data_IF_179913758365
#
_entry.id   IF_179913758365
#
_cell.length_a   1.000
_cell.length_b   1.000
_cell.length_c   1.000
_cell.angle_alpha   90.00
_cell.angle_beta   90.00
_cell.angle_gamma   90.00
#
_symmetry.space_group_name_H-M   'P 1'
#
loop_
_entity.id
_entity.type
_entity.pdbx_description
1 polymer ?
#
# COMPACT_ATOMS: atom_id res chain seq x y z
N UNK A 1 -17.92 -0.85 -3.11
CA UNK A 1 -19.19 -1.58 -4.57
C UNK A 1 -19.08 -1.05 -5.99
N UNK A 2 -19.09 -1.58 -6.81
CA UNK A 2 -19.45 -0.78 -8.18
C UNK A 2 -20.14 0.73 -8.55
N UNK A 3 -20.54 0.87 -7.34
CA UNK A 3 -21.47 2.66 -7.29
C UNK A 3 -20.21 3.14 -6.85
N UNK A 4 -19.10 2.86 -6.53
CA UNK A 4 -18.60 3.73 -5.81
C UNK A 4 -18.36 3.83 -3.87
N UNK A 5 -19.82 3.20 -3.77
CA UNK A 5 -19.78 3.20 -2.04
C UNK A 5 -19.15 1.85 -1.11
N UNK A 6 -18.52 2.47 -0.07
CA UNK A 6 -18.03 1.57 1.50
C UNK A 6 -19.20 0.23 1.86
N UNK A 7 -19.09 -0.36 2.52
CA UNK A 7 -19.71 -0.90 3.42
C UNK A 7 -18.86 -1.84 4.17
N UNK A 8 -18.70 -1.51 5.27
CA UNK A 8 -18.12 -2.05 6.13
C UNK A 8 -18.41 -3.78 6.41
N UNK A 9 -17.21 -4.54 6.75
CA UNK A 9 -17.37 -6.07 7.05
C UNK A 9 -17.73 -6.58 8.28
N UNK A 10 -18.91 -6.51 8.78
CA UNK A 10 -19.54 -7.12 9.94
C UNK A 10 -18.73 -8.49 10.34
N UNK A 11 -17.92 -7.99 11.49
CA UNK A 11 -17.10 -9.44 12.07
C UNK A 11 -17.96 -9.70 13.50
N UNK A 12 -18.06 -11.04 13.98
CA UNK A 12 -18.24 -11.54 15.02
C UNK A 12 -16.90 -11.71 15.94
N UNK A 13 -15.88 -11.65 15.03
CA UNK A 13 -14.04 -12.26 15.94
C UNK A 13 -13.13 -11.54 15.03
N UNK A 14 -11.75 -12.42 15.23
CA UNK A 14 -10.76 -11.56 14.59
C UNK A 14 -11.09 -11.91 12.59
N UNK A 15 -10.16 -10.69 12.63
CA UNK A 15 -10.23 -11.11 10.97
C UNK A 15 -9.85 -12.67 10.22
N UNK A 16 -9.93 -13.04 9.07
CA UNK A 16 -10.33 -14.23 8.54
C UNK A 16 -9.89 -14.47 7.02
N UNK A 17 -9.48 -14.98 6.52
CA UNK A 17 -9.09 -15.54 5.03
C UNK A 17 -10.79 -15.47 4.51
N UNK A 18 -11.45 -15.97 5.06
CA UNK A 18 -12.43 -16.53 4.57
C UNK A 18 -13.76 -15.18 4.43
N UNK A 19 -13.18 -14.15 4.55
CA UNK A 19 -13.56 -12.48 4.28
C UNK A 19 -13.24 -12.47 2.56
N UNK A 20 -12.72 -13.19 1.97
CA UNK A 20 -12.45 -12.67 0.81
C UNK A 20 -13.26 -13.80 -0.12
N UNK A 21 -13.74 -15.24 0.11
CA UNK A 21 -15.07 -15.82 0.24
C UNK A 21 -16.20 -15.18 0.28
N UNK A 22 -16.41 -14.28 1.19
CA UNK A 22 -17.91 -13.76 0.98
C UNK A 22 -17.87 -12.47 0.11
N UNK A 23 -16.43 -11.97 -0.27
CA UNK A 23 -16.63 -10.94 -1.31
C UNK A 23 -16.42 -11.64 -2.44
N UNK A 24 -15.79 -12.75 -2.81
CA UNK A 24 -16.28 -13.33 -4.05
C UNK A 24 -17.35 -13.50 -4.37
N UNK A 25 -18.42 -14.30 -3.45
CA UNK A 25 -19.71 -14.76 -3.86
C UNK A 25 -20.59 -13.22 -3.85
N UNK A 26 -20.54 -12.41 -3.13
CA UNK A 26 -21.00 -11.26 -3.39
C UNK A 26 -21.17 -10.28 -4.77
N UNK A 27 -20.06 -10.65 -4.97
CA UNK A 27 -19.48 -9.87 -6.36
C UNK A 27 -19.48 -10.83 -7.38
N UNK A 28 -19.99 -11.68 -7.25
CA UNK A 28 -20.62 -13.15 -8.51
C UNK A 28 -21.98 -12.50 -8.64
N UNK A 29 -22.66 -12.77 -7.27
CA UNK A 29 -24.34 -12.13 -7.06
C UNK A 29 -24.42 -10.59 -7.64
N UNK A 30 -23.81 -9.75 -8.08
CA UNK A 30 -23.22 -8.39 -8.52
C UNK A 30 -23.71 -8.67 -10.08
N UNK A 31 -22.88 -9.71 -10.37
CA UNK A 31 -22.41 -9.80 -11.82
C UNK A 31 -21.06 -9.12 -12.30
N UNK A 32 -20.51 -9.11 -11.14
CA UNK A 32 -19.18 -8.04 -11.46
C UNK A 32 -18.30 -8.51 -12.54
N UNK A 33 -17.70 -8.28 -13.31
CA UNK A 33 -16.56 -8.66 -14.00
C UNK A 33 -15.26 -8.38 -14.23
N UNK A 34 -15.10 -7.43 -12.66
CA UNK A 34 -14.20 -7.61 -12.24
C UNK A 34 -14.10 -7.61 -10.35
N UNK A 35 -12.68 -8.13 -10.02
CA UNK A 35 -13.42 -7.51 -8.64
C UNK A 35 -11.59 -7.75 -8.26
N UNK A 36 -11.48 -6.50 -7.52
CA UNK A 36 -9.81 -6.49 -6.64
C UNK A 36 -10.12 -7.08 -5.12
N UNK A 37 -8.30 -7.32 -4.77
CA UNK A 37 -9.12 -7.93 -3.70
C UNK A 37 -7.64 -7.27 -2.85
N UNK A 38 -7.58 -7.11 -1.75
CA UNK A 38 -6.13 -7.21 -1.34
C UNK A 38 -5.96 -8.43 0.03
N UNK A 39 -5.00 -9.01 -0.21
CA UNK A 39 -4.49 -10.32 0.45
C UNK A 39 -4.02 -9.89 2.00
N UNK A 40 -4.20 -10.49 2.67
CA UNK A 40 -4.70 -10.25 3.99
C UNK A 40 -3.40 -10.53 5.34
N UNK A 41 -3.33 -11.86 4.63
CA UNK A 41 -2.38 -13.00 4.95
C UNK A 41 -1.20 -12.86 5.21
N UNK A 42 -0.39 -12.95 6.51
CA UNK A 42 1.00 -12.72 6.88
C UNK A 42 1.56 -13.16 6.99
N UNK A 43 1.34 -15.05 6.90
CA UNK A 43 1.82 -15.95 7.06
C UNK A 43 1.98 -16.39 5.90
N UNK A 44 2.94 -17.54 5.56
CA UNK A 44 3.48 -17.98 4.28
C UNK A 44 2.27 -19.00 4.04
N UNK A 45 1.94 -19.82 4.83
CA UNK A 45 0.87 -21.09 4.28
C UNK A 45 -0.70 -20.34 4.38
N UNK A 46 -1.11 -19.41 5.25
CA UNK A 46 -2.37 -18.29 5.19
C UNK A 46 -2.23 -17.98 4.00
N UNK A 47 -0.99 -17.16 3.48
CA UNK A 47 -0.96 -16.53 2.25
C UNK A 47 -1.21 -17.45 1.05
N UNK A 48 -0.42 -18.59 1.04
CA UNK A 48 -0.81 -19.59 -0.15
C UNK A 48 -2.44 -20.16 0.01
N UNK A 49 -2.78 -20.36 0.96
CA UNK A 49 -4.08 -20.79 1.16
C UNK A 49 -5.35 -19.81 0.58
N UNK A 50 -5.04 -18.52 0.84
CA UNK A 50 -5.62 -17.45 0.52
C UNK A 50 -5.76 -17.03 -0.90
N UNK A 51 -4.59 -17.12 -1.38
CA UNK A 51 -4.05 -16.36 -2.96
C UNK A 51 -4.25 -18.14 -3.82
N UNK A 52 -3.66 -18.95 -3.82
CA UNK A 52 -3.03 -20.08 -4.58
C UNK A 52 -4.70 -21.30 -4.22
N UNK A 53 -5.41 -21.24 -3.15
CA UNK A 53 -6.24 -22.16 -2.96
C UNK A 53 -7.61 -21.59 -3.19
N UNK A 54 -7.75 -20.50 -2.80
CA UNK A 54 -9.28 -19.78 -2.25
C UNK A 54 -9.58 -18.51 -3.81
N UNK A 55 -8.64 -17.87 -3.72
CA UNK A 55 -9.06 -16.73 -4.59
C UNK A 55 -8.77 -16.91 -5.96
N UNK A 56 -7.79 -17.71 -6.13
CA UNK A 56 -7.05 -18.12 -7.70
C UNK A 56 -7.17 -16.63 -8.36
N UNK A 57 -6.38 -15.92 -8.11
CA UNK A 57 -6.66 -14.42 -9.42
C UNK A 57 -5.68 -14.84 -10.58
N UNK A 58 -6.46 -14.14 -11.64
CA UNK A 58 -5.90 -14.29 -12.60
C UNK A 58 -4.63 -12.99 -12.73
N UNK A 59 -4.51 -12.11 -11.74
CA UNK A 59 -3.30 -10.75 -12.15
C UNK A 59 -3.30 -11.01 -10.26
N UNK A 60 -1.78 -11.06 -10.11
CA UNK A 60 -1.18 -10.82 -8.50
C UNK A 60 -0.52 -9.29 -8.93
N UNK A 61 -0.81 -8.57 -7.97
CA UNK A 61 0.05 -7.43 -8.19
C UNK A 61 0.40 -7.19 -6.18
N UNK A 62 2.29 -7.37 -6.47
CA UNK A 62 2.83 -6.83 -5.50
C UNK A 62 3.56 -5.84 -5.49
N UNK A 63 3.05 -5.11 -4.35
CA UNK A 63 3.00 -3.42 -4.55
C UNK A 63 4.30 -2.88 -3.49
N UNK A 64 4.97 -3.92 -3.05
CA UNK A 64 6.30 -3.52 -2.61
C UNK A 64 6.72 -4.49 -1.01
N UNK A 65 7.92 -4.64 -0.74
CA UNK A 65 8.84 -6.00 -0.30
C UNK A 65 8.76 -5.09 1.06
N UNK A 66 8.61 -4.55 2.01
CA UNK A 66 8.95 -4.17 3.32
C UNK A 66 9.36 -5.15 4.44
N UNK A 67 9.72 -4.13 5.44
CA UNK A 67 9.72 -5.24 6.79
C UNK A 67 8.84 -4.37 7.47
N UNK A 68 7.78 -5.74 7.71
CA UNK A 68 6.54 -5.76 8.14
C UNK A 68 6.63 -6.81 8.44
N UNK A 69 6.00 -7.27 10.14
CA UNK A 69 5.52 -8.72 10.16
C UNK A 69 6.63 -9.49 10.28
N UNK A 70 7.70 -9.08 11.22
CA UNK A 70 9.53 -10.06 11.12
C UNK A 70 9.07 -10.86 11.45
N UNK A 71 8.37 -11.21 12.69
CA UNK A 71 8.43 -12.55 13.50
C UNK A 71 7.32 -13.45 12.84
N UNK A 72 6.83 -13.15 11.27
CA UNK A 72 6.19 -13.63 10.76
C UNK A 72 6.22 -14.29 9.35
N UNK A 73 7.33 -12.97 8.80
CA UNK A 73 7.85 -12.85 6.92
C UNK A 73 9.64 -13.04 7.63
N UNK A 74 10.12 -13.10 8.25
CA UNK A 74 11.62 -13.19 8.84
C UNK A 74 11.81 -11.48 8.51
N UNK A 75 13.60 -11.69 8.37
CA UNK A 75 14.27 -9.84 9.31
C UNK A 75 14.26 -9.96 7.68
N UNK A 76 14.54 -10.10 6.73
CA UNK A 76 15.44 -10.03 5.70
C UNK A 76 14.10 -9.67 4.33
N UNK A 77 14.38 -8.60 3.77
CA UNK A 77 13.71 -8.33 2.67
C UNK A 77 13.21 -9.62 1.57
N UNK A 78 14.43 -10.53 1.01
CA UNK A 78 14.88 -11.64 0.76
C UNK A 78 13.68 -12.64 1.62
N UNK A 79 13.50 -12.99 2.54
CA UNK A 79 12.91 -13.93 3.19
C UNK A 79 11.46 -12.97 3.14
N UNK A 80 11.06 -11.68 3.30
CA UNK A 80 10.18 -11.34 3.50
C UNK A 80 9.20 -11.53 1.28
N UNK A 81 10.27 -11.45 0.60
CA UNK A 81 9.88 -11.73 -1.36
C UNK A 81 9.65 -13.39 -1.10
N UNK A 82 10.03 -14.44 -0.47
CA UNK A 82 10.54 -15.41 -0.56
C UNK A 82 8.67 -15.67 -0.08
N UNK A 83 8.12 -15.41 1.23
CA UNK A 83 6.74 -15.40 1.78
C UNK A 83 5.36 -14.68 0.87
N UNK A 84 6.12 -13.93 -0.04
CA UNK A 84 5.51 -13.32 -0.96
C UNK A 84 5.30 -14.18 -2.37
N UNK A 85 6.19 -14.39 -2.47
CA UNK A 85 5.86 -15.75 -3.55
C UNK A 85 4.93 -16.52 -3.35
N UNK A 86 4.73 -17.05 -2.07
CA UNK A 86 4.10 -18.02 -1.91
C UNK A 86 2.80 -18.12 -2.63
N UNK A 87 2.23 -16.47 -2.64
CA UNK A 87 0.55 -16.30 -2.84
C UNK A 87 0.95 -16.15 -4.43
N UNK A 88 1.67 -16.79 -5.43
CA UNK A 88 1.94 -16.52 -7.00
C UNK A 88 0.84 -18.20 -7.44
N UNK A 89 -0.42 -17.69 -7.94
CA UNK A 89 -1.07 -18.75 -8.65
C UNK A 89 -1.03 -18.85 -9.48
N UNK A 90 -1.79 -20.18 -10.18
CA UNK A 90 -1.21 -21.19 -11.44
C UNK A 90 -1.63 -20.05 -12.58
N UNK A 91 -0.94 -20.24 -13.83
CA UNK A 91 -1.42 -19.18 -15.05
C UNK A 91 -2.15 -18.23 -14.54
N UNK A 92 -1.18 -17.23 -13.55
CA UNK A 92 -1.51 -15.27 -13.28
C UNK A 92 -0.44 -14.88 -14.18
N UNK A 93 -0.47 -13.49 -14.02
CA UNK A 93 0.51 -12.81 -14.60
C UNK A 93 0.33 -12.06 -13.12
N UNK A 94 1.95 -11.58 -12.85
CA UNK A 94 1.91 -10.99 -11.63
C UNK A 94 2.66 -9.78 -11.78
N UNK A 95 2.31 -8.48 -11.54
CA UNK A 95 2.66 -7.34 -11.49
C UNK A 95 3.91 -7.04 -10.45
N UNK A 96 5.35 -6.88 -10.57
CA UNK A 96 5.89 -6.56 -9.48
C UNK A 96 6.83 -5.34 -9.76
N UNK A 97 6.75 -4.17 -9.35
CA UNK A 97 7.84 -2.70 -9.26
C UNK A 97 9.19 -3.61 -9.77
N UNK A 98 10.14 -2.90 -10.55
CA UNK A 98 11.44 -3.35 -11.17
C UNK A 98 12.32 -3.04 -10.03
N UNK A 99 12.06 -1.98 -8.98
CA UNK A 99 12.93 -1.94 -7.64
C UNK A 99 12.46 -2.90 -6.60
N UNK A 100 11.44 -3.55 -6.57
CA UNK A 100 10.48 -4.29 -5.62
C UNK A 100 10.76 -5.71 -6.12
N UNK A 101 11.68 -6.26 -7.08
CA UNK A 101 11.92 -7.22 -8.06
C UNK A 101 13.24 -8.22 -7.28
N UNK A 102 12.35 -9.52 -7.03
CA UNK A 102 13.38 -10.78 -6.15
C UNK A 102 13.61 -11.69 -7.08
N UNK A 103 14.56 -12.37 -7.55
CA UNK A 103 14.80 -13.49 -7.71
C UNK A 103 13.55 -14.97 -7.73
N UNK A 104 13.34 -14.71 -6.36
CA UNK A 104 12.26 -15.63 -5.76
C UNK A 104 10.97 -15.77 -6.63
N UNK A 105 10.79 -14.26 -6.84
CA UNK A 105 9.49 -14.49 -7.66
C UNK A 105 9.52 -15.07 -9.23
N UNK A 106 9.98 -14.71 -9.90
CA UNK A 106 10.61 -15.31 -11.02
C UNK A 106 10.72 -17.19 -10.97
N UNK A 107 11.71 -17.86 -10.25
CA UNK A 107 11.33 -18.64 -9.80
C UNK A 107 10.13 -19.51 -9.27
N UNK A 108 9.53 -18.84 -9.12
CA UNK A 108 8.15 -19.60 -8.48
C UNK A 108 6.85 -19.73 -9.15
N UNK A 109 7.06 -18.33 -10.05
CA UNK A 109 6.38 -17.99 -11.82
C UNK A 109 6.65 -19.23 -12.27
N UNK A 110 7.32 -19.11 -12.77
CA UNK A 110 8.03 -20.37 -13.80
C UNK A 110 7.48 -21.74 -13.44
N UNK A 111 7.55 -21.79 -12.17
CA UNK A 111 6.96 -23.15 -11.14
C UNK A 111 5.65 -23.56 -11.53
N UNK A 112 4.84 -22.59 -11.68
CA UNK A 112 3.54 -22.81 -11.90
C UNK A 112 3.09 -21.85 -13.35
N UNK A 113 3.66 -21.79 -14.16
CA UNK A 113 3.19 -21.58 -15.40
C UNK A 113 3.14 -19.72 -15.42
N UNK A 114 3.17 -18.90 -14.87
CA UNK A 114 2.93 -17.68 -14.60
C UNK A 114 4.07 -16.47 -15.11
N UNK A 115 3.27 -15.60 -15.62
CA UNK A 115 4.10 -14.34 -16.18
C UNK A 115 4.57 -13.32 -15.31
N UNK A 116 5.60 -13.12 -15.13
CA UNK A 116 6.13 -11.60 -14.54
C UNK A 116 6.36 -10.46 -15.43
N UNK A 117 5.49 -9.28 -14.85
CA UNK A 117 5.53 -8.36 -15.15
C UNK A 117 6.26 -7.11 -14.35
N UNK A 118 7.51 -6.77 -15.13
CA UNK A 118 8.04 -6.07 -14.38
C UNK A 118 7.88 -4.39 -14.29
N UNK A 119 7.44 -3.85 -13.77
CA UNK A 119 7.06 -2.14 -13.70
C UNK A 119 8.09 -0.98 -13.76
N UNK A 120 8.47 -0.70 -14.98
CA UNK A 120 9.73 0.45 -14.78
C UNK A 120 9.48 1.14 -13.92
N UNK A 121 10.29 2.22 -13.66
CA UNK A 121 10.27 3.91 -12.63
C UNK A 121 9.78 4.41 -14.29
N UNK A 122 10.61 4.58 -15.15
CA UNK A 122 10.59 5.78 -16.31
C UNK A 122 9.50 5.84 -17.29
N UNK A 123 8.55 4.73 -16.99
CA UNK A 123 7.01 4.61 -17.30
C UNK A 123 5.83 5.51 -17.32
N UNK A 124 6.19 6.22 -16.54
CA UNK A 124 5.48 7.86 -16.46
C UNK A 124 6.32 8.74 -17.28
N UNK A 125 5.66 8.09 -18.50
CA UNK A 125 5.69 9.23 -19.50
C UNK A 125 5.10 10.51 -19.45
N UNK A 126 6.30 11.61 -19.51
CA UNK A 126 5.76 13.33 -19.69
C UNK A 126 4.00 13.56 -19.51
N UNK A 127 3.89 13.62 -17.99
CA UNK A 127 2.89 13.59 -17.32
C UNK A 127 2.81 15.28 -17.97
N UNK A 128 1.91 16.16 -18.56
CA UNK A 128 1.89 17.44 -18.69
C UNK A 128 1.68 18.19 -17.43
N UNK A 129 2.42 19.41 -17.67
CA UNK A 129 2.08 20.51 -17.01
C UNK A 129 1.14 20.47 -15.55
N UNK A 130 0.04 20.36 -16.75
CA UNK A 130 -1.63 20.61 -15.87
C UNK A 130 -1.74 19.64 -15.02
N UNK A 131 -1.16 18.58 -15.45
CA UNK A 131 -1.49 17.22 -14.84
C UNK A 131 -1.02 16.94 -13.19
N UNK A 132 0.49 17.89 -13.03
CA UNK A 132 1.16 17.54 -12.00
C UNK A 132 0.47 18.43 -10.56
N UNK A 133 -0.72 19.23 -10.93
CA UNK A 133 -1.07 19.94 -9.64
C UNK A 133 -2.27 18.76 -8.95
N UNK A 134 -2.77 17.72 -9.46
CA UNK A 134 -3.31 16.75 -9.01
C UNK A 134 -2.75 15.49 -8.47
N UNK A 135 -1.53 15.36 -9.33
CA UNK A 135 -0.56 14.27 -8.88
C UNK A 135 0.23 14.69 -7.94
N UNK A 136 0.31 15.09 -6.83
CA UNK A 136 0.91 15.62 -5.64
C UNK A 136 0.50 15.20 -4.46
N UNK A 137 -0.66 14.10 -4.12
CA UNK A 137 -0.36 13.40 -3.72
C UNK A 137 -0.41 11.43 -3.47
N UNK A 138 0.03 10.85 -2.75
CA UNK A 138 0.20 9.73 -2.41
C UNK A 138 0.67 9.01 -3.49
N UNK A 139 1.68 8.29 -3.29
CA UNK A 139 2.42 6.70 -3.56
C UNK A 139 2.47 6.88 -4.96
N UNK A 140 3.34 7.54 -5.91
CA UNK A 140 3.57 7.35 -7.18
C UNK A 140 3.71 5.95 -7.73
N UNK A 141 4.56 5.40 -7.01
CA UNK A 141 4.46 3.83 -6.79
C UNK A 141 3.58 3.01 -7.29
N UNK A 142 2.46 3.42 -6.03
CA UNK A 142 0.95 2.56 -6.41
C UNK A 142 -0.23 2.98 -7.86
N UNK A 143 -0.19 4.54 -8.29
CA UNK A 143 -0.17 4.98 -9.49
C UNK A 143 0.43 4.26 -10.58
N UNK A 144 1.34 4.03 -10.59
CA UNK A 144 2.36 3.25 -11.91
C UNK A 144 2.46 1.98 -11.92
N UNK A 145 2.26 1.27 -10.74
CA UNK A 145 1.62 -0.05 -10.98
C UNK A 145 0.17 -0.37 -11.43
N UNK A 146 -0.95 0.55 -11.16
CA UNK A 146 -2.30 0.42 -10.81
C UNK A 146 -2.62 0.78 -12.54
N UNK A 147 -1.90 1.90 -12.99
CA UNK A 147 -1.53 2.27 -14.54
C UNK A 147 -1.17 1.12 -15.29
N UNK A 148 0.10 0.08 -14.96
CA UNK A 148 0.40 -0.49 -15.62
C UNK A 148 -0.36 -2.28 -15.65
N UNK A 149 -1.21 -2.23 -14.61
CA UNK A 149 -2.62 -3.36 -14.86
C UNK A 149 -3.48 -2.65 -15.71
N UNK A 150 -3.74 -1.54 -15.53
CA UNK A 150 -5.56 -0.56 -16.08
C UNK A 150 -4.63 -1.14 -17.96
N UNK A 151 -3.38 -0.57 -18.52
CA UNK A 151 -3.09 -0.91 -19.70
C UNK A 151 -3.62 -2.06 -20.01
N UNK A 152 -2.56 -3.44 -19.43
CA UNK A 152 -2.67 -4.65 -19.66
C UNK A 152 -4.36 -5.08 -19.74
N UNK A 153 -5.22 -4.80 -18.79
CA UNK A 153 -6.36 -4.85 -19.33
C UNK A 153 -7.14 -3.89 -20.22
N UNK A 154 -6.48 -3.37 -20.78
CA UNK A 154 -6.87 -2.75 -22.53
C UNK A 154 -8.04 -1.96 -21.77
N UNK A 155 -8.07 -0.83 -20.72
CA UNK A 155 -8.17 0.49 -20.20
C UNK A 155 -7.77 1.65 -20.91
N UNK A 156 -8.45 2.17 -21.50
CA UNK A 156 -7.94 3.54 -22.11
C UNK A 156 -6.96 4.53 -21.10
N UNK A 157 -6.30 5.32 -22.17
CA UNK A 157 -5.26 5.94 -20.30
C UNK A 157 -5.89 6.77 -20.22
N UNK A 158 -6.99 7.74 -20.60
CA UNK A 158 -7.88 8.84 -20.12
C UNK A 158 -9.24 8.50 -19.09
N UNK A 159 -9.53 7.00 -19.53
CA UNK A 159 -10.69 6.81 -18.17
C UNK A 159 -9.63 6.54 -16.98
N UNK A 160 -8.21 6.00 -17.41
CA UNK A 160 -7.26 5.10 -15.77
C UNK A 160 -6.76 6.68 -15.27
N UNK A 161 -6.76 8.12 -16.23
CA UNK A 161 -6.30 9.25 -15.01
C UNK A 161 -7.34 9.69 -14.58
N UNK A 162 -8.51 9.97 -15.20
CA UNK A 162 -9.46 10.97 -15.03
C UNK A 162 -10.20 9.47 -13.58
N UNK A 163 -10.04 7.98 -13.54
CA UNK A 163 -10.66 7.08 -12.62
C UNK A 163 -9.60 7.63 -10.96
N UNK A 164 -8.24 7.84 -11.52
CA UNK A 164 -7.52 8.16 -10.23
C UNK A 164 -7.43 9.48 -9.81
N UNK A 165 -8.00 10.44 -10.51
CA UNK A 165 -8.19 11.94 -10.37
C UNK A 165 -9.64 11.81 -9.16
N UNK A 166 -10.63 10.90 -9.85
CA UNK A 166 -11.91 10.87 -8.69
C UNK A 166 -11.69 9.90 -7.44
N UNK A 167 -10.60 9.21 -7.17
CA UNK A 167 -10.31 8.14 -6.26
C UNK A 167 -10.58 9.09 -5.01
N UNK A 168 -11.78 9.22 -3.94
CA UNK A 168 -11.44 9.83 -2.64
C UNK A 168 -9.76 9.59 -2.41
N UNK A 169 -9.49 10.44 -1.29
CA UNK A 169 -8.22 10.39 -0.72
C UNK A 169 -8.50 9.31 0.37
N UNK A 170 -7.78 8.80 0.96
CA UNK A 170 -8.20 7.47 1.93
C UNK A 170 -8.47 8.35 3.12
N UNK A 171 -9.22 7.58 3.63
CA UNK A 171 -9.67 7.97 5.46
C UNK A 171 -8.55 8.15 6.28
N UNK A 172 -7.83 7.53 6.04
CA UNK A 172 -6.07 7.35 7.01
C UNK A 172 -5.20 8.30 6.34
N UNK A 173 -5.22 8.68 5.15
CA UNK A 173 -4.38 9.54 4.52
C UNK A 173 -3.62 10.86 4.98
N UNK A 174 -2.44 11.04 4.57
CA UNK A 174 -2.30 12.43 5.04
C UNK A 174 -2.96 13.52 5.60
N UNK A 175 -3.37 14.37 6.39
CA UNK A 175 -3.78 15.35 6.80
C UNK A 175 -3.20 16.35 7.31
N UNK A 176 -3.10 17.51 6.71
CA UNK A 176 -2.54 18.85 7.14
C UNK A 176 -3.88 19.84 7.08
N UNK A 177 -3.93 20.52 8.85
CA UNK A 177 -4.59 21.72 8.81
C UNK A 177 -4.21 22.68 10.16
N UNK A 178 -4.45 23.39 9.83
CA UNK A 178 -4.25 24.53 11.48
C UNK A 178 -5.61 24.70 11.98
N UNK A 179 -4.92 25.28 13.69
CA UNK A 179 -5.66 25.20 14.94
C UNK A 179 -5.08 25.98 15.22
N UNK A 180 -6.09 27.21 16.47
CA UNK A 180 -5.44 27.88 16.98
C UNK A 180 -5.88 27.70 18.60
N UNK A 181 -4.06 27.32 19.28
CA UNK A 181 -4.15 26.61 20.59
C UNK A 181 -3.77 27.55 21.71
N UNK A 182 -3.46 27.04 22.98
CA UNK A 182 -2.73 27.94 23.87
C UNK A 182 -3.13 29.31 24.24
N UNK A 183 -2.97 30.13 25.38
CA UNK A 183 -3.31 31.36 25.82
C UNK A 183 -1.85 32.42 26.19
N UNK A 184 -1.61 33.17 25.43
CA UNK A 184 -2.62 33.72 23.88
C UNK A 184 -2.96 32.51 22.87
N UNK A 185 -3.55 32.53 22.16
CA UNK A 185 -3.99 31.98 20.77
C UNK A 185 -2.38 31.66 20.05
N UNK A 186 -2.40 30.53 19.36
CA UNK A 186 -0.94 30.68 18.67
C UNK A 186 -1.48 29.71 17.44
N UNK A 187 -1.01 29.91 16.35
CA UNK A 187 -1.39 28.62 14.94
C UNK A 187 -0.01 27.38 15.05
N UNK A 188 -0.95 26.51 15.14
CA UNK A 188 -0.68 25.08 15.18
C UNK A 188 -0.85 24.22 13.97
N UNK A 189 0.31 23.69 13.00
CA UNK A 189 0.07 22.90 11.85
C UNK A 189 -0.14 21.53 12.62
N UNK A 190 -1.60 21.55 13.00
CA UNK A 190 -1.81 19.25 12.98
C UNK A 190 -1.63 18.91 11.65
N UNK A 191 -1.11 17.73 11.85
CA UNK A 191 -0.66 16.39 10.68
C UNK A 191 -1.03 15.33 11.61
N UNK A 192 -1.91 14.54 10.49
CA UNK A 192 -2.54 13.21 10.52
C UNK A 192 -1.28 12.13 10.13
N UNK A 193 -1.27 11.85 10.66
CA UNK A 193 -0.04 10.52 10.37
C UNK A 193 -0.20 8.94 10.04
N UNK A 194 -1.83 9.11 10.39
CA UNK A 194 -2.41 7.33 10.99
C UNK A 194 -1.94 7.00 9.43
N UNK A 195 -1.58 6.84 8.21
CA UNK A 195 -1.68 6.19 7.20
C UNK A 195 -0.04 5.42 7.76
N UNK A 196 0.94 6.28 7.89
CA UNK A 196 2.36 6.10 8.68
C UNK A 196 2.41 5.25 9.28
N UNK A 197 2.27 3.92 9.80
CA UNK A 197 2.53 3.07 10.64
C UNK A 197 4.25 2.82 10.59
N UNK A 198 4.84 3.03 10.04
CA UNK A 198 6.28 2.42 10.42
C UNK A 198 7.63 3.56 9.77
N UNK A 199 8.33 3.71 10.81
CA UNK A 199 9.32 4.53 10.85
C UNK A 199 10.10 4.77 9.13
N UNK A 200 9.89 3.88 8.02
CA UNK A 200 10.06 4.43 6.91
C UNK A 200 9.12 5.39 6.32
N UNK A 201 8.05 4.84 6.30
CA UNK A 201 7.00 5.64 5.71
C UNK A 201 6.88 7.08 6.58
N UNK A 202 7.08 7.08 7.61
CA UNK A 202 7.11 8.35 8.33
C UNK A 202 8.06 9.10 7.88
N UNK A 203 8.79 8.64 7.49
CA UNK A 203 10.10 9.47 6.89
C UNK A 203 9.76 10.19 5.92
N UNK A 204 9.29 9.38 5.09
CA UNK A 204 8.49 9.81 3.81
C UNK A 204 7.47 11.09 4.06
N UNK A 205 6.78 11.12 5.11
CA UNK A 205 5.70 11.83 5.18
C UNK A 205 6.47 13.49 5.58
N UNK A 206 7.49 13.25 6.56
CA UNK A 206 8.26 14.12 7.55
C UNK A 206 8.67 14.76 6.39
N UNK A 207 9.49 14.08 5.35
CA UNK A 207 10.58 14.72 4.19
C UNK A 207 9.42 15.68 3.48
N UNK A 208 8.26 14.99 2.96
CA UNK A 208 7.18 15.75 2.19
C UNK A 208 6.59 16.85 3.07
N UNK A 209 6.59 17.00 4.59
CA UNK A 209 6.11 18.37 4.75
C UNK A 209 7.55 19.37 5.34
N UNK A 210 8.41 19.09 4.97
CA UNK A 210 9.73 19.84 4.92
C UNK A 210 9.85 20.33 3.64
N UNK A 211 9.98 19.72 2.36
CA UNK A 211 9.54 20.10 1.58
C UNK A 211 8.48 21.60 0.86
N UNK A 212 7.26 21.53 1.82
CA UNK A 212 6.39 22.39 1.69
C UNK A 212 6.73 23.00 2.49
N UNK A 213 7.39 23.55 3.03
CA UNK A 213 8.02 24.00 4.52
C UNK A 213 7.20 24.26 5.23
N UNK A 214 6.32 23.01 5.80
CA UNK A 214 5.27 23.17 6.72
C UNK A 214 6.21 23.06 8.25
N UNK A 215 7.65 22.34 8.39
CA UNK A 215 7.89 22.12 9.48
C UNK A 215 9.16 23.34 9.80
N UNK A 216 9.47 23.88 8.54
CA UNK A 216 10.77 24.86 8.76
C UNK A 216 10.57 25.81 9.63
N UNK A 217 11.65 25.93 10.60
CA UNK A 217 11.49 27.19 11.75
C UNK A 217 10.41 26.63 12.68
N UNK A 218 10.01 25.69 12.84
CA UNK A 218 8.43 24.99 14.16
C UNK A 218 9.56 24.22 15.35
N UNK A 219 8.68 24.10 16.11
CA UNK A 219 9.20 22.58 16.94
C UNK A 219 7.88 21.71 16.32
N UNK A 220 8.90 20.36 15.85
CA UNK A 220 8.29 19.73 16.00
C UNK A 220 7.37 18.67 17.14
N UNK A 221 6.22 18.14 17.22
CA UNK A 221 6.21 17.22 18.36
C UNK A 221 5.23 16.13 18.05
N UNK A 222 5.96 14.96 18.10
CA UNK A 222 5.39 13.70 17.48
C UNK A 222 5.01 12.81 18.94
N UNK A 223 3.34 12.58 17.97
CA UNK A 223 2.38 11.83 19.12
C UNK A 223 2.63 10.55 18.72
N UNK A 224 3.16 9.37 18.82
CA UNK A 224 3.06 8.17 18.93
C UNK A 224 1.88 6.89 19.26
N UNK A 225 1.34 6.48 18.75
CA UNK A 225 0.34 5.39 19.42
C UNK A 225 0.74 4.23 18.90
N UNK A 226 1.13 3.25 19.84
CA UNK A 226 1.76 1.80 19.44
C UNK A 226 0.46 0.90 20.09
N UNK A 227 0.18 -0.12 19.07
CA UNK A 227 -0.56 -1.29 19.47
C UNK A 227 0.19 -2.28 19.94
N UNK A 228 -0.56 -2.70 21.47
CA UNK A 228 -0.04 -3.66 22.26
C UNK A 228 0.63 -5.03 21.64
N UNK A 229 -0.21 -5.59 20.64
CA UNK A 229 0.09 -6.41 19.56
C UNK A 229 1.43 -6.65 18.26
N UNK A 230 1.98 -5.23 18.80
CA UNK A 230 3.00 -5.41 17.58
C UNK A 230 4.53 -4.70 18.16
N UNK A 231 4.70 -5.57 19.09
CA UNK A 231 5.87 -4.99 19.64
C UNK A 231 7.23 -5.06 18.85
N UNK A 232 7.51 -5.55 17.74
CA UNK A 232 8.40 -5.14 16.78
C UNK A 232 8.40 -3.61 16.20
N UNK A 233 7.34 -3.54 16.03
CA UNK A 233 7.40 -2.22 15.37
C UNK A 233 7.58 -1.10 16.71
N UNK A 234 7.63 -1.36 18.01
CA UNK A 234 8.12 -0.09 18.79
C UNK A 234 9.39 -0.89 18.80
N UNK A 235 10.26 -1.73 18.62
CA UNK A 235 11.24 -1.70 18.71
C UNK A 235 12.08 -0.97 17.50
N UNK A 236 11.47 -1.01 16.21
CA UNK A 236 12.08 -0.43 15.12
C UNK A 236 11.87 1.08 14.84
N UNK A 237 11.10 1.41 15.62
CA UNK A 237 11.03 3.26 16.02
C UNK A 237 12.10 3.38 17.17
N UNK A 238 12.20 2.88 18.46
CA UNK A 238 12.98 3.06 18.81
C UNK A 238 14.40 3.13 18.53
N UNK A 239 14.93 2.15 17.65
CA UNK A 239 15.80 2.15 16.61
C UNK A 239 16.26 3.21 15.97
N UNK A 240 14.90 3.69 14.66
CA UNK A 240 14.90 5.18 14.07
C UNK A 240 15.60 6.11 14.64
N UNK A 241 14.37 6.48 16.18
CA UNK A 241 15.32 7.66 16.84
C UNK A 241 16.06 7.81 17.22
N UNK A 242 16.63 6.43 17.89
CA UNK A 242 18.63 6.56 18.10
C UNK A 242 19.20 6.93 17.30
N UNK A 243 18.72 6.41 15.72
CA UNK A 243 19.94 6.61 15.02
C UNK A 243 19.66 7.56 13.57
N UNK A 244 18.44 8.97 14.02
CA UNK A 244 18.19 9.97 13.60
C UNK A 244 17.81 9.86 11.94
N UNK A 245 16.73 8.78 12.31
CA UNK A 245 16.53 8.65 10.87
C UNK A 245 15.10 9.33 10.16
N UNK A 246 15.07 10.60 11.38
CA UNK A 246 13.76 11.52 10.94
C UNK A 246 14.53 12.96 10.86
N UNK A 247 13.88 13.99 9.24
CA UNK A 247 14.63 15.16 8.53
C UNK A 247 14.08 15.79 9.62
N UNK A 248 13.40 16.01 10.56
CA UNK A 248 13.17 17.08 11.44
C UNK A 248 14.87 17.64 12.62
#
# INVERSE_FOLDING_TARGET
>A
LPGGEEKEIVRKGPPTILEGKRILKASSKQGANVVVLELMSIQPESLFVESVQMIKPHILVITNVRADHLAQMGPSKDEIAGVFSSSISKNCTVFVPEEEFFPVFQKAATRVHSKIIEVPLAQMGRIEESEKKHLQSDFSENRRIAMAVADFLGVDKKTVCLGIARTPADFGGLKVWVSEWGSPPCAWYCVSGFAANDPESTRCVLSRLRDREILKGRKVIGLLNFRTDRGDRTLQWLSALKAGDFPE
#
